data_IF_087178321873
#
_entry.id   IF_087178321873
#
_cell.length_a   1.000
_cell.length_b   1.000
_cell.length_c   1.000
_cell.angle_alpha   90.00
_cell.angle_beta   90.00
_cell.angle_gamma   90.00
#
_symmetry.space_group_name_H-M   'P 1'
#
loop_
_entity.id
_entity.type
_entity.pdbx_description
1 polymer ?
#
# COMPACT_ATOMS: atom_id res chain seq x y z
N UNK A 1 -6.87 -8.86 3.28
CA UNK A 1 -6.79 -8.19 2.24
C UNK A 1 -6.72 -6.92 1.93
N UNK A 2 -6.45 -6.40 3.37
CA UNK A 2 -5.59 -5.04 3.34
C UNK A 2 -4.44 -4.31 3.86
N UNK A 3 -3.96 -5.53 4.33
CA UNK A 3 -2.40 -5.35 4.30
C UNK A 3 -1.39 -6.02 3.52
N UNK A 4 -1.92 -6.84 2.48
CA UNK A 4 -0.77 -6.84 1.64
C UNK A 4 -0.97 -5.56 0.97
N UNK A 5 -1.46 -5.61 0.25
CA UNK A 5 -1.73 -4.23 -0.73
C UNK A 5 -0.88 -2.87 -0.48
N UNK A 6 -0.75 -2.54 1.11
CA UNK A 6 0.17 -1.10 1.23
C UNK A 6 2.04 -1.60 1.30
N UNK A 7 2.53 -2.06 1.57
CA UNK A 7 4.14 -2.28 1.66
C UNK A 7 4.09 -2.58 0.08
N UNK A 8 3.30 -2.88 -1.08
CA UNK A 8 3.83 -3.08 -2.28
C UNK A 8 3.71 -1.32 -3.17
N UNK A 9 3.20 -0.55 -2.47
CA UNK A 9 3.20 0.96 -2.70
C UNK A 9 3.63 1.67 -2.81
N UNK A 10 5.10 1.87 -1.98
CA UNK A 10 6.44 2.34 -1.87
C UNK A 10 7.64 1.78 -2.40
N UNK A 11 7.94 2.62 -3.34
CA UNK A 11 9.19 2.42 -3.68
C UNK A 11 10.34 3.38 -3.25
N UNK A 12 11.67 2.23 -2.68
CA UNK A 12 12.51 3.42 -2.25
C UNK A 12 13.57 3.61 -3.64
N UNK A 13 13.09 5.14 -3.92
CA UNK A 13 14.13 5.44 -4.89
C UNK A 13 15.44 6.29 -4.30
N UNK A 14 15.48 5.98 -2.89
CA UNK A 14 16.51 6.67 -2.88
C UNK A 14 18.18 5.93 -2.71
N UNK A 15 18.32 4.73 -3.82
CA UNK A 15 19.44 3.93 -3.82
C UNK A 15 19.24 3.79 -5.25
N UNK A 16 19.99 4.47 -6.28
CA UNK A 16 20.58 3.53 -7.74
C UNK A 16 21.30 3.29 -7.68
N UNK A 17 21.26 1.86 -8.05
CA UNK A 17 22.07 0.41 -8.13
C UNK A 17 23.31 0.61 -9.16
N UNK A 18 24.00 0.02 -9.50
CA UNK A 18 25.17 -0.28 -10.46
C UNK A 18 24.23 -1.51 -11.39
N UNK A 19 24.83 -1.83 -12.75
CA UNK A 19 23.90 -2.83 -13.58
C UNK A 19 24.56 -3.98 -12.92
N UNK A 20 26.08 -4.10 -12.32
CA UNK A 20 26.69 -5.34 -11.82
C UNK A 20 25.83 -5.66 -10.86
N UNK A 21 25.44 -5.16 -9.75
CA UNK A 21 24.61 -5.40 -8.71
C UNK A 21 22.93 -6.06 -9.11
N UNK A 22 22.64 -6.12 -10.63
CA UNK A 22 21.58 -6.36 -10.27
C UNK A 22 21.07 -7.78 -10.48
N UNK A 23 20.06 -8.43 -9.75
CA UNK A 23 19.67 -9.95 -9.85
C UNK A 23 18.23 -10.25 -10.14
N UNK A 24 17.94 -11.66 -10.73
CA UNK A 24 16.81 -11.58 -11.32
C UNK A 24 15.17 -11.53 -10.85
N UNK A 25 15.69 -11.76 -8.82
CA UNK A 25 14.48 -11.54 -7.91
C UNK A 25 14.50 -10.50 -7.28
N UNK A 26 15.46 -8.81 -8.30
CA UNK A 26 15.13 -7.82 -7.60
C UNK A 26 13.50 -6.94 -8.03
N UNK A 27 13.14 -6.62 -6.84
CA UNK A 27 11.89 -5.45 -7.00
C UNK A 27 12.54 -4.62 -7.99
N UNK A 28 11.00 -3.86 -8.05
CA UNK A 28 11.77 -2.19 -8.93
C UNK A 28 12.57 -1.79 -8.35
N UNK A 29 13.96 -1.72 -9.24
CA UNK A 29 14.67 -1.06 -8.86
C UNK A 29 15.58 0.59 -9.78
N UNK A 30 16.21 1.56 -9.46
CA UNK A 30 17.16 2.06 -10.06
C UNK A 30 18.33 2.30 -10.46
N UNK A 31 18.78 2.29 -11.93
CA UNK A 31 19.80 2.47 -12.51
C UNK A 31 20.33 4.04 -12.98
N UNK A 32 21.19 4.11 -13.25
CA UNK A 32 21.73 6.01 -13.96
C UNK A 32 22.38 5.14 -14.67
N UNK A 33 22.48 5.71 -15.94
CA UNK A 33 23.74 5.22 -17.31
C UNK A 33 23.14 6.45 -18.77
N UNK A 34 23.40 5.64 -19.58
CA UNK A 34 23.22 6.14 -20.95
C UNK A 34 22.59 5.16 -21.57
N UNK A 35 22.32 5.89 -23.02
CA UNK A 35 21.66 5.36 -23.77
C UNK A 35 22.85 5.07 -24.91
N UNK A 36 23.27 3.64 -25.81
CA UNK A 36 24.22 3.69 -26.35
C UNK A 36 23.82 3.73 -27.76
N UNK A 37 22.95 3.05 -27.83
CA UNK A 37 22.43 2.73 -29.52
C UNK A 37 20.45 2.38 -29.26
N UNK A 38 20.19 2.03 -30.61
CA UNK A 38 18.76 1.78 -30.39
C UNK A 38 18.80 0.72 -31.22
N UNK A 39 18.01 0.03 -31.40
CA UNK A 39 17.65 -1.44 -32.43
C UNK A 39 16.37 -1.63 -32.81
N UNK A 40 15.44 -1.42 -33.85
CA UNK A 40 13.99 -2.17 -33.75
C UNK A 40 14.25 -3.15 -34.61
N UNK A 41 13.29 -4.09 -33.82
CA UNK A 41 12.89 -5.22 -34.15
C UNK A 41 11.89 -5.42 -35.30
N UNK A 42 11.14 -5.75 -35.72
CA UNK A 42 10.01 -6.23 -37.02
C UNK A 42 9.61 -7.10 -36.72
N UNK A 43 8.31 -7.38 -36.36
CA UNK A 43 8.03 -8.95 -35.64
C UNK A 43 6.89 -9.46 -36.35
N UNK A 44 6.81 -8.57 -38.08
CA UNK A 44 5.92 -8.77 -38.73
C UNK A 44 4.68 -8.64 -38.40
N UNK A 45 3.66 -8.51 -37.03
CA UNK A 45 2.53 -8.26 -37.44
C UNK A 45 2.29 -7.22 -36.20
N UNK A 46 2.01 -6.07 -37.16
CA UNK A 46 1.58 -4.77 -36.42
C UNK A 46 2.54 -4.16 -34.94
N UNK A 47 3.06 -4.77 -34.42
CA UNK A 47 4.11 -4.68 -33.12
C UNK A 47 5.61 -4.54 -33.39
N UNK A 48 5.87 -3.16 -33.51
CA UNK A 48 7.22 -2.95 -33.56
C UNK A 48 8.24 -2.98 -32.12
N UNK A 49 9.04 -4.09 -32.07
CA UNK A 49 9.42 -3.71 -30.90
C UNK A 49 10.60 -2.91 -30.33
N UNK A 50 11.04 -1.69 -29.63
CA UNK A 50 12.01 -0.97 -29.71
C UNK A 50 13.33 -1.69 -28.60
N UNK A 51 14.61 -1.86 -28.82
CA UNK A 51 15.78 -1.72 -28.00
C UNK A 51 16.14 -0.88 -27.81
N UNK A 52 16.60 -0.46 -26.56
CA UNK A 52 17.46 0.80 -26.20
C UNK A 52 18.67 0.07 -25.18
N UNK A 53 20.03 -0.02 -25.96
CA UNK A 53 21.38 -0.55 -24.84
C UNK A 53 21.98 0.45 -24.36
N UNK A 54 21.42 0.37 -22.90
CA UNK A 54 21.76 1.32 -21.74
C UNK A 54 23.20 0.96 -21.19
N UNK A 55 23.75 1.70 -20.92
CA UNK A 55 25.12 1.29 -19.64
C UNK A 55 24.76 2.40 -18.81
N UNK A 56 25.63 1.76 -17.63
CA UNK A 56 26.50 2.44 -16.72
C UNK A 56 27.85 3.09 -16.57
N UNK A 57 28.72 2.17 -17.31
CA UNK A 57 30.13 2.08 -17.50
C UNK A 57 30.46 0.78 -17.05
N UNK A 58 29.66 0.10 -16.60
CA UNK A 58 30.25 -1.55 -15.71
C UNK A 58 29.38 -2.25 -16.26
N UNK A 59 28.46 -2.32 -17.10
CA UNK A 59 27.41 -3.06 -17.66
C UNK A 59 26.63 -2.51 -18.81
N UNK A 60 26.50 -3.41 -19.29
CA UNK A 60 24.89 -3.48 -20.45
C UNK A 60 23.73 -3.68 -19.97
N UNK A 61 22.07 -3.55 -20.07
CA UNK A 61 21.01 -3.58 -19.97
C UNK A 61 20.45 -2.99 -21.50
N UNK A 62 19.38 -3.92 -21.42
CA UNK A 62 18.26 -3.67 -22.54
C UNK A 62 16.72 -2.90 -22.25
N UNK A 63 16.37 -1.88 -22.57
CA UNK A 63 15.10 -1.00 -22.76
C UNK A 63 14.33 -1.26 -23.32
N UNK A 64 13.43 -1.99 -23.08
CA UNK A 64 12.50 -2.86 -23.98
C UNK A 64 11.32 -2.28 -24.15
N UNK A 65 10.64 -1.62 -24.91
CA UNK A 65 9.19 -1.08 -25.51
C UNK A 65 8.56 -2.06 -26.49
N UNK A 66 7.09 -2.50 -26.63
CA UNK A 66 6.28 -2.91 -27.67
C UNK A 66 5.11 -2.27 -28.17
N UNK A 67 5.43 -0.82 -27.64
CA UNK A 67 4.74 -0.07 -28.37
C UNK A 67 5.44 1.30 -28.29
N UNK A 68 5.11 2.95 -29.43
CA UNK A 68 5.30 4.10 -29.47
C UNK A 68 7.12 4.31 -29.35
N UNK A 69 7.34 3.30 -30.20
CA UNK A 69 9.01 3.21 -30.32
C UNK A 69 9.20 4.79 -31.15
N UNK A 70 7.91 5.75 -32.00
CA UNK A 70 8.60 6.70 -32.29
C UNK A 70 8.50 8.03 -31.23
N UNK A 71 7.74 7.97 -30.15
CA UNK A 71 7.70 8.67 -29.05
C UNK A 71 8.86 8.25 -28.32
N UNK A 72 9.43 7.42 -27.90
CA UNK A 72 10.81 7.36 -27.18
C UNK A 72 12.06 7.80 -27.81
N UNK A 73 11.73 7.47 -28.97
CA UNK A 73 13.35 8.19 -30.06
C UNK A 73 13.00 9.42 -30.05
N UNK A 74 12.40 10.33 -29.80
CA UNK A 74 11.79 11.40 -29.78
C UNK A 74 12.36 12.20 -28.23
N UNK A 75 11.92 11.44 -27.45
CA UNK A 75 12.20 11.89 -25.92
C UNK A 75 13.71 11.44 -25.40
N UNK A 76 13.87 10.39 -26.21
CA UNK A 76 15.36 10.14 -25.15
C UNK A 76 16.14 9.78 -26.30
N UNK A 77 17.25 10.82 -25.58
CA UNK A 77 18.59 10.90 -27.00
C UNK A 77 19.59 9.97 -26.27
N UNK A 78 20.25 9.22 -27.53
CA UNK A 78 21.57 8.54 -27.32
C UNK A 78 22.49 9.64 -26.98
N UNK A 79 23.26 9.39 -25.77
CA UNK A 79 24.49 10.03 -24.82
C UNK A 79 24.07 11.21 -23.99
N UNK A 80 22.68 10.60 -23.81
CA UNK A 80 22.44 11.49 -22.26
C UNK A 80 21.90 10.57 -21.36
N UNK A 81 22.23 11.28 -20.05
CA UNK A 81 22.49 10.93 -19.25
C UNK A 81 21.00 10.44 -18.67
N UNK A 82 20.38 9.47 -18.30
CA UNK A 82 19.13 9.31 -17.58
C UNK A 82 19.29 8.16 -16.29
N UNK A 83 17.83 8.48 -15.10
CA UNK A 83 17.78 7.66 -14.26
C UNK A 83 16.25 6.50 -15.53
N UNK A 84 16.87 5.42 -14.90
CA UNK A 84 15.87 3.97 -15.34
C UNK A 84 15.13 3.66 -14.03
N UNK A 85 14.10 3.84 -14.60
CA UNK A 85 13.23 3.03 -12.92
C UNK A 85 12.55 1.73 -13.75
N UNK A 86 12.59 0.18 -13.12
CA UNK A 86 11.41 -0.43 -13.68
C UNK A 86 12.32 -2.19 -12.76
N UNK A 87 11.34 -3.40 -12.99
CA UNK A 87 11.67 -4.25 -12.37
C UNK A 87 12.87 -4.98 -13.68
N UNK A 88 13.79 -5.54 -12.85
CA UNK A 88 14.74 -6.10 -13.76
C UNK A 88 14.69 -7.55 -14.36
N UNK A 89 14.54 -7.90 -15.19
CA UNK A 89 14.16 -9.30 -16.16
C UNK A 89 15.11 -9.87 -16.44
N UNK A 90 15.34 -11.04 -17.01
CA UNK A 90 16.29 -12.01 -17.40
C UNK A 90 15.92 -12.24 -18.95
N UNK A 91 16.23 -11.86 -20.13
CA UNK A 91 16.17 -12.52 -21.53
C UNK A 91 17.24 -12.67 -22.33
N UNK A 92 17.07 -13.90 -23.25
CA UNK A 92 18.57 -14.25 -23.46
C UNK A 92 19.67 -13.90 -23.07
N UNK A 93 19.88 -14.20 -21.57
CA UNK A 93 21.33 -14.09 -21.13
C UNK A 93 21.48 -12.54 -20.32
N UNK A 94 20.68 -11.59 -20.47
CA UNK A 94 20.72 -10.20 -20.41
C UNK A 94 19.88 -9.91 -19.27
N UNK A 95 20.18 -9.05 -18.58
CA UNK A 95 19.01 -7.66 -18.23
C UNK A 95 17.94 -7.23 -19.21
N UNK A 96 16.92 -7.24 -18.92
CA UNK A 96 16.19 -6.21 -19.64
C UNK A 96 14.77 -5.52 -18.62
N UNK A 97 14.78 -4.17 -19.03
CA UNK A 97 13.54 -3.51 -17.91
C UNK A 97 12.28 -3.53 -19.24
N UNK A 98 11.31 -4.00 -19.04
CA UNK A 98 10.14 -3.99 -20.30
C UNK A 98 9.22 -2.52 -19.83
N UNK A 99 9.11 -1.98 -20.70
CA UNK A 99 8.65 -0.45 -20.61
C UNK A 99 8.80 0.79 -19.17
N UNK A 100 10.60 0.60 -19.24
CA UNK A 100 10.50 1.32 -17.83
C UNK A 100 10.48 3.02 -17.89
N UNK A 101 9.96 3.31 -16.81
CA UNK A 101 10.14 5.26 -16.27
C UNK A 101 11.75 5.72 -16.92
N UNK A 102 11.76 6.45 -17.09
CA UNK A 102 13.06 6.86 -17.49
C UNK A 102 12.64 8.74 -17.55
N UNK A 103 13.75 9.32 -16.65
CA UNK A 103 14.13 10.74 -16.10
C UNK A 103 15.43 11.08 -16.63
N UNK A 104 15.36 12.44 -17.12
CA UNK A 104 16.58 12.89 -16.97
C UNK A 104 17.27 13.15 -16.08
N UNK A 105 18.76 12.60 -15.89
CA UNK A 105 19.45 12.62 -14.57
C UNK A 105 20.03 14.39 -13.87
N UNK A 106 19.44 15.18 -15.14
CA UNK A 106 20.01 16.81 -14.80
C UNK A 106 19.19 17.33 -14.31
N UNK A 107 17.79 16.87 -14.40
CA UNK A 107 16.49 17.50 -13.76
C UNK A 107 16.43 16.61 -12.17
N UNK A 108 17.24 15.66 -11.74
CA UNK A 108 16.46 14.95 -10.53
C UNK A 108 17.94 15.79 -9.40
N UNK A 109 17.20 16.15 -8.54
CA UNK A 109 17.59 16.31 -7.12
C UNK A 109 17.82 15.21 -6.31
N UNK A 110 19.29 14.45 -6.36
CA UNK A 110 19.13 12.97 -5.35
C UNK A 110 18.59 13.45 -3.74
N UNK A 111 18.35 14.62 -3.14
CA UNK A 111 17.91 15.02 -2.15
C UNK A 111 16.56 14.79 -2.20
N UNK A 112 15.66 14.46 -3.22
CA UNK A 112 14.25 14.09 -3.12
C UNK A 112 13.68 12.87 -3.81
N UNK A 113 14.86 11.71 -3.49
CA UNK A 113 14.98 10.63 -3.67
C UNK A 113 14.57 10.01 -2.25
N UNK A 114 13.32 10.01 -1.98
CA UNK A 114 13.14 9.00 -0.50
C UNK A 114 11.95 8.09 -1.05
N UNK A 115 11.25 7.67 -0.22
CA UNK A 115 10.48 6.46 -0.08
C UNK A 115 9.10 7.60 -1.30
N UNK A 116 8.64 7.26 -2.28
CA UNK A 116 8.00 7.78 -3.50
C UNK A 116 6.53 6.75 -3.71
N UNK A 117 5.29 6.91 -3.47
CA UNK A 117 4.23 6.51 -3.26
C UNK A 117 4.07 5.70 -5.15
N UNK A 118 3.58 4.72 -5.18
CA UNK A 118 3.18 4.04 -6.37
C UNK A 118 1.82 4.45 -6.33
N UNK A 119 1.55 4.67 -7.65
CA UNK A 119 -0.02 4.56 -8.08
C UNK A 119 -0.19 3.47 -9.22
N UNK A 120 -1.39 2.63 -8.65
CA UNK A 120 -1.40 1.77 -9.85
C UNK A 120 -1.94 2.22 -10.99
N UNK A 121 -1.82 2.09 -12.03
CA UNK A 121 -2.32 3.14 -13.24
C UNK A 121 -3.16 1.63 -14.25
N UNK A 122 -4.01 2.03 -15.03
CA UNK A 122 -4.93 1.23 -16.19
C UNK A 122 -3.71 1.69 -17.05
N UNK A 123 -3.74 0.62 -18.40
CA UNK A 123 -3.33 0.61 -19.77
C UNK A 123 -4.21 1.55 -20.20
N UNK A 124 -5.13 1.99 -19.90
CA UNK A 124 -5.98 2.78 -20.84
C UNK A 124 -5.26 4.74 -20.54
N UNK A 125 -5.24 4.41 -18.72
CA UNK A 125 -4.59 5.44 -17.86
C UNK A 125 -3.22 5.80 -18.63
N UNK A 126 -2.26 4.86 -18.87
CA UNK A 126 -0.74 5.01 -19.51
C UNK A 126 -0.98 5.66 -20.77
N UNK A 127 -1.82 5.25 -21.29
CA UNK A 127 -1.90 5.56 -23.18
C UNK A 127 -2.92 7.09 -22.81
N UNK A 128 -3.30 7.78 -21.92
CA UNK A 128 -3.56 9.29 -21.78
C UNK A 128 -2.41 10.08 -20.89
N UNK A 129 -1.37 9.73 -20.69
CA UNK A 129 -0.38 10.25 -20.11
C UNK A 129 -0.45 10.36 -18.41
N UNK A 130 -1.31 9.06 -17.84
CA UNK A 130 -1.83 9.48 -16.47
C UNK A 130 -0.37 7.92 -16.30
N UNK A 131 0.68 8.29 -15.88
CA UNK A 131 0.88 7.08 -15.21
C UNK A 131 1.43 7.24 -13.94
N UNK A 132 2.08 6.40 -12.67
CA UNK A 132 2.31 6.70 -11.57
C UNK A 132 2.68 8.25 -10.95
N UNK A 133 3.68 8.32 -12.12
CA UNK A 133 4.18 9.56 -11.65
C UNK A 133 3.66 11.33 -11.73
N UNK A 134 2.88 10.75 -13.01
CA UNK A 134 1.70 11.71 -13.24
C UNK A 134 1.01 12.06 -11.97
N UNK A 135 0.32 11.04 -11.13
CA UNK A 135 -0.48 11.10 -10.27
C UNK A 135 -0.17 11.43 -9.17
N UNK A 136 1.49 11.34 -8.75
CA UNK A 136 2.16 11.30 -7.81
C UNK A 136 2.55 13.20 -7.92
N UNK A 137 2.79 13.65 -8.88
CA UNK A 137 3.26 14.98 -8.90
C UNK A 137 1.70 15.81 -8.52
N UNK A 138 0.37 15.48 -9.19
CA UNK A 138 -1.10 15.77 -9.24
C UNK A 138 -0.98 15.90 -7.51
N UNK A 139 -0.70 14.34 -6.63
CA UNK A 139 -1.25 14.31 -5.27
C UNK A 139 -0.20 15.11 -4.30
N UNK A 140 0.92 15.55 -5.14
CA UNK A 140 1.67 16.22 -4.33
C UNK A 140 1.87 17.87 -4.11
N UNK A 141 1.26 18.40 -5.55
CA UNK A 141 0.71 19.11 -5.44
C UNK A 141 -0.52 19.81 -4.72
N UNK A 142 -1.48 19.13 -4.62
CA UNK A 142 -2.98 18.60 -3.82
C UNK A 142 -2.42 18.63 -2.12
N UNK A 143 -1.71 18.02 -1.41
CA UNK A 143 -1.28 17.79 -0.38
C UNK A 143 -0.55 19.03 0.11
N UNK A 144 0.00 19.53 -0.75
CA UNK A 144 0.67 20.91 -0.87
C UNK A 144 -0.40 22.24 -0.37
N UNK A 145 -1.40 22.06 -1.04
CA UNK A 145 -2.58 23.00 -1.07
C UNK A 145 -3.41 22.98 0.42
N UNK A 146 -3.50 22.05 0.94
CA UNK A 146 -4.80 21.30 1.74
C UNK A 146 -4.55 22.24 3.28
N UNK A 147 -5.67 22.49 3.64
CA UNK A 147 -5.38 23.21 5.10
C UNK A 147 -5.26 22.14 6.10
N UNK A 148 -4.65 22.36 6.86
CA UNK A 148 -4.24 21.52 8.31
C UNK A 148 -5.84 20.32 8.32
N UNK A 149 -5.52 19.30 8.24
CA UNK A 149 -6.76 18.45 8.64
C UNK A 149 -7.46 18.53 9.70
N UNK A 150 -8.53 18.38 10.04
CA UNK A 150 -8.72 18.38 11.69
C UNK A 150 -9.12 16.85 11.91
N UNK A 151 -8.29 16.91 13.80
CA UNK A 151 -8.15 15.62 14.12
C UNK A 151 -9.70 14.95 14.56
N UNK A 152 -10.00 14.03 14.47
CA UNK A 152 -11.44 13.19 14.29
C UNK A 152 -11.00 12.21 15.39
N UNK A 153 -10.35 11.83 16.18
CA UNK A 153 -9.83 11.06 17.53
C UNK A 153 -10.44 12.09 19.05
N UNK A 154 -10.68 11.19 19.95
CA UNK A 154 -10.63 12.50 20.76
C UNK A 154 -9.05 12.29 21.28
N UNK A 155 -8.62 13.66 21.99
CA UNK A 155 -7.32 13.73 22.81
C UNK A 155 -6.94 12.98 23.43
N UNK A 156 -7.70 12.23 24.29
CA UNK A 156 -6.96 11.22 25.17
C UNK A 156 -6.41 10.01 24.68
N UNK A 157 -7.40 9.90 23.82
CA UNK A 157 -6.96 8.57 23.18
C UNK A 157 -5.63 8.39 22.05
N UNK A 158 -5.68 9.78 21.24
CA UNK A 158 -4.54 10.46 20.47
C UNK A 158 -2.80 9.89 21.62
N UNK A 159 -3.24 10.99 22.88
CA UNK A 159 -2.04 11.18 23.58
C UNK A 159 -1.96 10.15 24.24
N UNK A 160 -2.96 9.09 24.96
CA UNK A 160 -2.30 7.55 25.30
C UNK A 160 -1.94 6.63 24.75
N UNK A 161 -2.09 6.38 23.31
CA UNK A 161 -1.65 5.57 22.08
C UNK A 161 -0.31 6.09 21.67
N UNK A 162 0.59 7.23 21.88
CA UNK A 162 1.03 7.99 21.26
C UNK A 162 0.92 8.40 19.89
N UNK A 163 0.13 8.08 19.40
CA UNK A 163 -0.62 8.62 17.64
C UNK A 163 0.24 10.04 17.66
N UNK A 164 0.31 10.33 15.65
CA UNK A 164 0.30 11.36 15.48
C UNK A 164 -0.72 11.78 14.84
N UNK A 165 -0.58 12.93 14.58
CA UNK A 165 -1.82 13.61 14.26
C UNK A 165 -2.51 13.38 12.62
N UNK A 166 -3.89 13.35 12.51
CA UNK A 166 -4.26 13.15 11.58
C UNK A 166 -3.60 13.95 10.06
N UNK A 167 -3.77 15.16 10.13
CA UNK A 167 -2.85 15.91 8.73
C UNK A 167 -1.75 15.35 8.78
N UNK A 168 -0.46 15.15 9.79
CA UNK A 168 0.30 14.77 9.78
C UNK A 168 0.60 13.44 8.94
N UNK A 169 -0.54 11.94 9.68
CA UNK A 169 -0.40 11.16 9.13
C UNK A 169 -0.67 10.82 7.50
N UNK A 170 -1.58 12.25 7.00
CA UNK A 170 -2.22 12.01 5.50
C UNK A 170 -0.59 12.78 4.66
N UNK A 171 0.03 13.12 5.59
CA UNK A 171 1.18 13.87 4.53
C UNK A 171 2.75 12.69 4.61
N UNK A 172 2.44 12.07 5.74
CA UNK A 172 3.76 11.11 5.40
C UNK A 172 3.19 9.48 4.48
N UNK A 173 2.16 9.62 5.00
CA UNK A 173 1.37 8.56 4.21
C UNK A 173 1.72 8.89 2.42
N UNK A 174 1.51 9.69 2.44
CA UNK A 174 2.07 10.05 0.57
C UNK A 174 3.75 10.84 0.43
N UNK A 175 4.14 11.01 1.41
CA UNK A 175 4.93 11.72 0.92
C UNK A 175 6.41 11.55 2.22
N UNK A 176 6.76 10.34 3.22
CA UNK A 176 7.50 9.90 4.06
C UNK A 176 8.82 10.20 3.85
N UNK A 177 9.61 11.18 4.72
CA UNK A 177 10.95 11.31 4.77
C UNK A 177 11.76 10.15 5.37
N UNK A 178 11.37 9.14 6.27
CA UNK A 178 11.71 7.82 6.59
C UNK A 178 10.89 6.74 6.81
N UNK A 179 11.41 5.59 6.83
CA UNK A 179 10.63 4.23 7.23
C UNK A 179 9.42 4.44 8.31
N UNK A 180 10.62 5.29 9.40
CA UNK A 180 9.43 4.67 10.74
C UNK A 180 8.32 6.19 10.63
N UNK A 181 8.31 7.29 9.67
CA UNK A 181 7.47 8.36 9.30
C UNK A 181 6.40 7.51 8.76
N UNK A 182 6.83 6.40 7.87
CA UNK A 182 5.37 5.97 7.02
C UNK A 182 4.72 5.02 8.27
N UNK A 183 5.43 4.24 8.79
CA UNK A 183 5.39 3.04 9.36
C UNK A 183 3.92 4.14 11.05
N UNK A 184 4.38 5.22 11.26
CA UNK A 184 3.37 5.90 12.29
C UNK A 184 2.10 6.20 11.46
N UNK A 185 2.34 6.78 10.51
CA UNK A 185 1.18 7.18 9.36
C UNK A 185 0.25 5.99 9.08
N UNK A 186 0.80 4.85 8.66
CA UNK A 186 -0.05 3.70 8.82
C UNK A 186 -0.46 3.24 9.94
N UNK A 187 -0.39 3.14 11.41
CA UNK A 187 -0.66 3.02 12.35
C UNK A 187 -1.66 3.81 12.87
N UNK A 188 -1.71 4.87 12.43
CA UNK A 188 -2.58 6.19 12.99
C UNK A 188 -4.06 5.56 12.02
N UNK A 189 -3.26 5.91 10.74
CA UNK A 189 -4.68 5.63 9.93
C UNK A 189 -5.81 4.51 9.63
N UNK A 190 -4.62 3.09 10.04
CA UNK A 190 -5.16 2.02 10.36
C UNK A 190 -5.97 2.10 11.98
N UNK A 191 -5.43 2.60 12.64
CA UNK A 191 -6.05 2.75 13.91
C UNK A 191 -7.09 3.46 13.81
N UNK A 192 -7.38 4.15 12.98
CA UNK A 192 -8.63 5.40 12.99
C UNK A 192 -9.56 4.43 12.29
N UNK A 193 -9.44 4.22 11.19
CA UNK A 193 -10.50 2.92 10.78
C UNK A 193 -11.17 1.80 11.19
N UNK A 194 -10.30 1.11 11.87
CA UNK A 194 -10.99 0.10 13.15
C UNK A 194 -11.61 0.70 13.69
N UNK A 195 -11.24 1.83 14.73
CA UNK A 195 -11.95 2.37 15.83
C UNK A 195 -12.84 2.82 15.42
N UNK A 196 -13.45 3.41 14.25
CA UNK A 196 -14.74 3.94 14.08
C UNK A 196 -15.32 2.61 13.10
N UNK A 197 -15.43 1.87 13.03
CA UNK A 197 -15.78 0.57 12.67
C UNK A 197 -16.26 -0.21 14.03
N UNK A 198 -15.25 -0.28 14.98
CA UNK A 198 -16.05 -0.65 16.23
C UNK A 198 -16.51 0.11 17.11
N UNK A 199 -16.92 1.54 16.69
CA UNK A 199 -17.92 2.56 17.37
C UNK A 199 -18.96 2.05 16.59
N UNK A 200 -19.22 2.32 15.59
CA UNK A 200 -20.05 1.50 14.83
C UNK A 200 -21.21 0.26 15.69
N UNK A 201 -20.56 -1.08 15.17
CA UNK A 201 -20.79 -1.71 16.23
C UNK A 201 -21.55 -1.97 16.90
N UNK A 202 -20.53 -1.09 18.26
CA UNK A 202 -21.12 -0.93 19.77
C UNK A 202 -22.53 -0.07 19.49
N UNK A 203 -22.40 0.85 18.45
CA UNK A 203 -23.42 1.76 18.68
C UNK A 203 -24.66 0.72 18.69
N UNK A 204 -24.65 0.11 17.05
CA UNK A 204 -25.83 -1.02 16.51
C UNK A 204 -26.06 -1.58 17.79
N UNK A 205 -24.88 -2.42 18.38
CA UNK A 205 -25.40 -3.37 19.44
C UNK A 205 -25.90 -2.75 20.32
N UNK A 206 -25.63 -1.56 20.96
CA UNK A 206 -26.71 -0.55 21.65
C UNK A 206 -27.88 -0.69 21.72
N UNK A 207 -27.95 0.42 20.46
CA UNK A 207 -29.41 0.25 19.73
C UNK A 207 -30.27 -0.61 19.95
N UNK A 208 -29.63 -1.84 19.38
CA UNK A 208 -30.67 -3.15 19.72
C UNK A 208 -31.30 -3.54 21.29
N UNK A 209 -29.77 -3.64 21.93
CA UNK A 209 -30.40 -3.67 23.24
C UNK A 209 -31.12 -2.63 23.87
N UNK A 210 -31.61 -1.54 23.29
CA UNK A 210 -32.50 -0.74 23.82
C UNK A 210 -33.59 -0.60 23.19
N UNK A 211 -33.43 -0.95 22.46
CA UNK A 211 -34.85 -1.44 21.42
C UNK A 211 -35.53 -2.87 21.43
N UNK A 212 -35.00 -3.72 22.06
CA UNK A 212 -35.42 -5.25 22.36
C UNK A 212 -34.94 -5.40 23.48
N UNK A 213 -35.77 -5.17 24.54
CA UNK A 213 -35.72 -5.72 25.71
C UNK A 213 -35.76 -7.75 26.35
N UNK A 214 -34.40 -7.94 26.06
CA UNK A 214 -34.77 -9.56 26.43
C UNK A 214 -35.90 -9.85 27.70
N UNK A 215 -35.80 -11.12 27.73
CA UNK A 215 -36.78 -11.92 28.68
C UNK A 215 -36.05 -11.68 30.23
N UNK A 216 -36.38 -11.62 31.45
CA UNK A 216 -35.96 -11.53 32.56
C UNK A 216 -36.27 -12.68 33.13
N UNK A 217 -35.40 -13.63 33.28
CA UNK A 217 -35.70 -14.91 34.23
C UNK A 217 -35.66 -14.81 35.41
N UNK A 218 -36.46 -14.23 36.37
CA UNK A 218 -36.37 -13.97 37.96
C UNK A 218 -36.06 -14.97 38.91
N UNK A 219 -36.32 -16.43 38.15
CA UNK A 219 -36.10 -17.20 39.42
C UNK A 219 -35.53 -18.76 38.28
N UNK A 220 -34.24 -19.22 38.98
CA UNK A 220 -33.64 -20.28 38.47
C UNK A 220 -34.28 -21.33 38.70
N UNK A 221 -35.03 -22.19 38.21
CA UNK A 221 -35.57 -23.89 38.85
C UNK A 221 -34.74 -25.07 38.76
N UNK A 222 -35.34 -26.03 39.05
CA UNK A 222 -34.87 -26.97 39.70
C UNK A 222 -34.21 -27.85 37.47
N UNK A 223 -34.96 -27.32 37.13
CA UNK A 223 -34.61 -27.85 35.43
C UNK A 223 -33.04 -27.17 35.31
N UNK A 224 -32.99 -26.00 35.42
CA UNK A 224 -31.72 -25.47 35.16
C UNK A 224 -30.42 -25.91 35.91
N UNK A 225 -30.52 -26.10 37.31
CA UNK A 225 -29.94 -26.42 38.26
C UNK A 225 -29.35 -28.18 37.90
N UNK A 226 -30.43 -28.69 37.76
CA UNK A 226 -30.29 -30.23 37.14
C UNK A 226 -29.35 -30.08 35.87
N UNK A 227 -29.52 -29.54 34.69
CA UNK A 227 -29.04 -29.24 33.72
C UNK A 227 -27.43 -29.15 34.24
N UNK A 228 -27.07 -28.24 34.90
CA UNK A 228 -25.81 -27.81 34.75
C UNK A 228 -25.09 -28.44 35.90
N UNK A 229 -25.56 -29.22 36.83
CA UNK A 229 -25.13 -29.99 37.72
C UNK A 229 -24.81 -31.41 36.93
N UNK A 230 -25.38 -31.83 35.72
CA UNK A 230 -25.42 -33.30 35.42
C UNK A 230 -24.70 -33.57 33.73
N UNK A 231 -25.18 -32.23 32.94
CA UNK A 231 -25.69 -32.53 32.00
C UNK A 231 -25.34 -31.60 30.84
N UNK A 232 -23.82 -30.64 31.88
CA UNK A 232 -22.45 -30.21 30.88
C UNK A 232 -22.06 -31.16 30.86
N UNK A 233 -21.69 -31.20 28.92
CA UNK A 233 -20.01 -32.34 28.71
C UNK A 233 -18.65 -31.57 28.93
N UNK A 234 -19.05 -30.65 29.74
CA UNK A 234 -17.46 -29.99 30.14
C UNK A 234 -17.43 -29.43 31.00
N UNK A 235 -16.37 -28.96 32.12
CA UNK A 235 -16.38 -28.09 33.27
C UNK A 235 -16.27 -26.47 32.85
N UNK A 236 -17.26 -25.47 33.47
CA UNK A 236 -17.13 -24.39 33.17
C UNK A 236 -15.72 -23.30 33.33
N UNK A 237 -15.01 -23.05 32.76
CA UNK A 237 -13.60 -21.96 33.51
C UNK A 237 -14.31 -20.85 34.09
N UNK A 238 -13.27 -20.21 34.88
CA UNK A 238 -13.78 -19.54 36.22
C UNK A 238 -14.55 -17.68 35.15
N UNK A 239 -13.87 -17.62 34.27
CA UNK A 239 -14.57 -16.52 33.17
C UNK A 239 -16.22 -16.92 32.98
N UNK A 240 -16.55 -18.06 32.75
CA UNK A 240 -17.48 -18.63 32.31
C UNK A 240 -19.02 -18.44 33.34
N UNK A 241 -18.28 -19.20 34.63
CA UNK A 241 -18.83 -18.71 35.57
C UNK A 241 -19.13 -17.36 36.10
N UNK A 242 -18.30 -16.83 36.36
CA UNK A 242 -18.77 -15.13 36.44
C UNK A 242 -19.35 -14.20 35.84
N UNK A 243 -19.76 -14.96 34.70
CA UNK A 243 -20.82 -14.26 33.36
C UNK A 243 -22.31 -15.15 33.80
N UNK A 244 -22.67 -15.98 34.89
CA UNK A 244 -23.41 -16.94 34.72
C UNK A 244 -24.98 -16.04 34.87
N UNK A 245 -25.13 -14.70 35.41
CA UNK A 245 -25.61 -13.97 35.56
C UNK A 245 -26.15 -13.44 34.13
N UNK A 246 -25.47 -13.47 33.14
CA UNK A 246 -25.23 -12.82 32.14
C UNK A 246 -25.99 -13.82 31.18
N UNK A 247 -25.34 -14.95 30.82
CA UNK A 247 -25.32 -16.36 30.25
C UNK A 247 -27.18 -16.61 30.43
N UNK A 248 -27.74 -16.81 31.35
CA UNK A 248 -28.71 -17.09 31.62
C UNK A 248 -29.95 -15.97 30.69
N UNK A 249 -29.23 -14.92 30.30
CA UNK A 249 -30.18 -14.33 29.55
C UNK A 249 -29.62 -14.31 27.61
N UNK A 250 -28.76 -14.75 27.86
CA UNK A 250 -28.29 -15.27 26.04
C UNK A 250 -29.52 -16.37 25.79
N UNK A 251 -28.86 -17.51 26.20
CA UNK A 251 -29.67 -18.77 26.38
C UNK A 251 -31.14 -18.82 26.02
N UNK A 252 -32.13 -17.93 26.37
CA UNK A 252 -33.26 -17.28 27.06
C UNK A 252 -33.90 -16.68 25.40
N UNK A 253 -32.71 -16.12 24.54
CA UNK A 253 -33.13 -15.41 23.31
C UNK A 253 -33.37 -16.19 22.35
N UNK A 254 -33.10 -17.31 22.37
CA UNK A 254 -32.68 -18.14 20.98
C UNK A 254 -34.39 -19.02 20.71
N UNK A 255 -35.22 -18.74 20.96
CA UNK A 255 -36.61 -19.09 20.34
C UNK A 255 -37.37 -18.02 19.84
#
# INVERSE_FOLDING_TARGET
AYQEDIEDKYVDRSKIFHISELTPDMPFVQIKGKILSYEEFDTGKRNKRLVAHFSDGFGVVDLVWFRSSQYILKTYKVGTEYIVFGKPTVYGGRYQFSHPEMDDASNLQISEMGMQPYYNTTEKMKKYGFSSRTIEKLTKTLVGLLPPLPETLPDFIVGRLHLISRDTAFRFIHYPHSHQEMQKAQVRLKFEELFYVQLNILRYASDQRRKYRGYIFNRIGDIFNGFYAHNLPFELTYELRKIEGIALVILGCTN
#
